data_IF_068904290877
#
_entry.id   IF_068904290877
#
_cell.length_a   1.000
_cell.length_b   1.000
_cell.length_c   1.000
_cell.angle_alpha   90.00
_cell.angle_beta   90.00
_cell.angle_gamma   90.00
#
_symmetry.space_group_name_H-M   'P 1'
#
loop_
_entity.id
_entity.type
_entity.pdbx_description
1 polymer ?
#
# COMPACT_ATOMS: atom_id res chain seq x y z
N UNK A 1 -44.04 61.10 59.86
CA UNK A 1 -44.19 60.16 58.35
C UNK A 1 -43.34 60.35 56.99
N UNK A 2 -43.40 61.35 56.45
CA UNK A 2 -42.28 61.68 55.24
C UNK A 2 -41.19 61.31 55.14
N UNK A 3 -40.65 61.07 55.89
CA UNK A 3 -39.31 61.04 56.17
C UNK A 3 -38.83 59.34 56.34
N UNK A 4 -39.94 58.71 57.39
CA UNK A 4 -40.54 57.13 56.76
C UNK A 4 -40.55 56.21 55.43
N UNK A 5 -41.18 57.07 55.03
CA UNK A 5 -41.59 56.84 53.56
C UNK A 5 -40.72 57.16 52.69
N UNK A 6 -39.42 58.46 52.77
CA UNK A 6 -38.80 58.53 51.76
C UNK A 6 -37.60 57.53 51.72
N UNK A 7 -37.16 56.76 53.34
CA UNK A 7 -36.47 55.76 53.16
C UNK A 7 -36.76 54.53 53.14
N UNK A 8 -37.99 54.19 52.94
CA UNK A 8 -38.68 52.65 53.28
C UNK A 8 -38.76 53.12 51.34
N UNK A 9 -38.75 53.82 50.66
CA UNK A 9 -38.56 53.95 49.30
C UNK A 9 -36.81 54.18 48.65
N UNK A 10 -35.89 54.57 49.69
CA UNK A 10 -34.49 54.58 49.39
C UNK A 10 -34.19 52.89 49.42
N UNK A 11 -34.38 52.33 50.39
CA UNK A 11 -34.16 50.67 50.61
C UNK A 11 -34.50 49.81 49.63
N UNK A 12 -35.79 50.16 49.28
CA UNK A 12 -36.61 49.51 48.22
C UNK A 12 -35.70 49.16 47.11
N UNK A 13 -35.35 50.69 46.56
CA UNK A 13 -34.71 50.61 45.32
C UNK A 13 -33.06 49.89 45.37
N UNK A 14 -32.73 49.97 46.73
CA UNK A 14 -31.38 49.43 46.95
C UNK A 14 -31.51 47.94 46.98
N UNK A 15 -32.59 47.33 47.26
CA UNK A 15 -32.82 45.97 47.38
C UNK A 15 -32.99 45.37 46.10
N UNK A 16 -33.56 46.34 45.19
CA UNK A 16 -33.60 46.08 43.74
C UNK A 16 -32.55 45.79 42.80
N UNK A 17 -31.47 47.32 43.16
CA UNK A 17 -30.05 47.16 42.90
C UNK A 17 -29.03 46.12 43.15
N UNK A 18 -29.26 45.80 44.09
CA UNK A 18 -28.31 44.52 44.73
C UNK A 18 -29.03 43.01 43.90
N UNK A 19 -30.26 43.12 43.85
CA UNK A 19 -30.86 41.59 43.42
C UNK A 19 -30.08 41.61 41.58
N UNK A 20 -30.56 42.92 41.19
CA UNK A 20 -30.46 43.01 39.78
C UNK A 20 -28.30 43.14 39.60
N UNK A 21 -27.55 43.23 40.16
CA UNK A 21 -25.99 43.32 40.78
C UNK A 21 -26.23 41.66 40.58
N UNK A 22 -26.81 40.90 41.60
CA UNK A 22 -26.38 39.87 41.86
C UNK A 22 -27.02 39.07 40.94
N UNK A 23 -27.97 39.24 40.05
CA UNK A 23 -28.10 38.68 38.81
C UNK A 23 -27.22 38.45 37.98
N UNK A 24 -26.78 40.05 37.44
CA UNK A 24 -25.64 40.06 36.48
C UNK A 24 -24.32 39.01 37.00
N UNK A 25 -24.32 39.32 38.03
CA UNK A 25 -22.97 38.08 38.36
C UNK A 25 -23.17 37.53 38.22
N UNK A 26 -23.97 36.50 38.72
CA UNK A 26 -24.31 35.11 38.55
C UNK A 26 -24.77 34.56 36.80
N UNK A 27 -24.86 35.98 35.84
CA UNK A 27 -24.97 35.34 34.83
C UNK A 27 -23.56 35.88 34.08
N UNK A 28 -22.68 36.75 34.17
CA UNK A 28 -21.24 36.80 33.96
C UNK A 28 -20.83 35.85 34.71
N UNK A 29 -20.76 34.82 35.70
CA UNK A 29 -20.35 33.55 36.10
C UNK A 29 -20.19 32.77 35.66
N UNK A 30 -21.39 32.55 34.64
CA UNK A 30 -21.87 31.02 33.68
C UNK A 30 -21.20 31.65 32.25
N UNK A 31 -21.53 32.70 31.76
CA UNK A 31 -20.40 32.88 30.44
C UNK A 31 -19.11 32.78 30.96
N UNK A 32 -18.57 33.20 31.41
CA UNK A 32 -17.28 32.97 32.17
C UNK A 32 -16.73 31.55 32.00
N UNK A 33 -17.44 30.86 33.07
CA UNK A 33 -16.76 29.20 33.01
C UNK A 33 -17.65 28.56 31.73
N UNK A 34 -18.41 29.08 30.94
CA UNK A 34 -18.64 28.66 29.39
C UNK A 34 -17.95 28.60 28.08
N UNK A 35 -17.46 30.11 28.38
CA UNK A 35 -16.40 30.24 27.60
C UNK A 35 -15.40 29.44 27.83
N UNK A 36 -14.96 29.91 29.09
CA UNK A 36 -13.63 28.57 29.65
C UNK A 36 -13.74 27.58 29.12
N UNK A 37 -14.71 26.56 29.69
CA UNK A 37 -15.05 25.06 28.77
C UNK A 37 -15.13 24.90 27.46
N UNK A 38 -15.25 25.72 26.63
CA UNK A 38 -15.46 25.76 25.19
C UNK A 38 -13.77 25.94 24.50
N UNK A 39 -13.17 26.71 25.04
CA UNK A 39 -11.50 27.11 25.08
C UNK A 39 -10.70 25.88 25.09
N UNK A 40 -10.98 25.01 26.63
CA UNK A 40 -10.47 24.02 26.99
C UNK A 40 -10.68 22.83 25.96
N UNK A 41 -12.17 22.51 25.69
CA UNK A 41 -12.29 21.67 24.34
C UNK A 41 -11.65 22.05 23.52
N UNK A 42 -11.25 23.12 22.77
CA UNK A 42 -10.95 23.66 21.42
C UNK A 42 -9.46 23.37 21.54
N UNK A 43 -8.88 23.44 23.00
CA UNK A 43 -7.28 23.36 22.82
C UNK A 43 -6.93 21.49 23.05
N UNK A 44 -7.97 20.56 23.12
CA UNK A 44 -7.92 19.31 23.49
C UNK A 44 -7.93 19.21 22.09
N UNK A 45 -9.23 19.50 21.67
CA UNK A 45 -9.41 18.98 19.75
C UNK A 45 -7.85 18.99 19.38
N UNK A 46 -7.36 20.59 19.37
CA UNK A 46 -6.30 20.71 18.34
C UNK A 46 -5.12 19.52 19.00
N UNK A 47 -4.80 19.55 20.42
CA UNK A 47 -3.76 18.46 20.94
C UNK A 47 -3.70 17.17 19.98
N UNK A 48 -5.50 16.45 20.50
CA UNK A 48 -5.63 15.21 19.37
C UNK A 48 -5.02 15.39 18.72
N UNK A 49 -5.92 16.06 17.35
CA UNK A 49 -5.43 16.25 16.07
C UNK A 49 -3.75 16.25 15.66
N UNK A 50 -3.15 17.40 16.47
CA UNK A 50 -1.84 17.07 16.16
C UNK A 50 -1.29 15.79 16.57
N UNK A 51 -1.44 15.02 17.45
CA UNK A 51 -0.76 13.92 17.77
C UNK A 51 -1.42 12.68 17.29
N UNK A 52 -2.55 12.56 16.36
CA UNK A 52 -3.27 11.94 15.16
C UNK A 52 -2.05 12.27 13.79
N UNK A 53 -1.83 13.14 13.18
CA UNK A 53 -1.04 14.02 12.40
C UNK A 53 0.53 13.55 12.69
N UNK A 54 0.97 13.29 13.50
CA UNK A 54 2.07 12.70 13.97
C UNK A 54 2.22 11.52 13.83
N UNK A 55 1.25 10.73 14.37
CA UNK A 55 1.16 9.18 14.25
C UNK A 55 1.11 8.96 12.63
N UNK A 56 -0.10 9.46 11.50
CA UNK A 56 0.15 9.41 10.51
C UNK A 56 1.33 9.82 9.91
N UNK A 57 2.24 10.78 10.45
CA UNK A 57 3.68 10.87 9.41
C UNK A 57 4.94 9.82 9.36
N UNK A 58 4.51 9.58 11.13
CA UNK A 58 6.00 8.54 11.48
C UNK A 58 5.14 7.77 10.64
N UNK A 59 4.02 7.02 10.20
CA UNK A 59 3.79 5.98 9.29
C UNK A 59 3.57 6.05 8.30
N UNK A 60 3.89 7.09 7.73
CA UNK A 60 3.64 7.41 6.44
C UNK A 60 5.47 7.25 5.87
N UNK A 61 6.52 7.77 6.75
CA UNK A 61 7.79 7.70 6.37
C UNK A 61 8.14 6.17 6.79
N UNK A 62 7.75 5.35 7.92
CA UNK A 62 7.99 4.34 8.11
C UNK A 62 7.72 3.54 6.51
N UNK A 63 6.66 3.32 5.81
CA UNK A 63 5.91 3.01 4.60
C UNK A 63 7.29 3.25 3.40
N UNK A 64 7.60 4.71 3.39
CA UNK A 64 8.84 5.52 2.41
C UNK A 64 9.95 4.50 2.69
N UNK A 65 10.64 4.33 3.89
CA UNK A 65 11.61 3.89 4.08
C UNK A 65 11.48 2.17 3.64
N UNK A 66 10.87 1.80 3.80
CA UNK A 66 10.27 -0.14 3.30
C UNK A 66 10.38 -0.19 2.14
N UNK A 67 9.55 0.80 1.10
CA UNK A 67 9.22 1.05 0.13
C UNK A 67 10.89 1.42 -0.58
N UNK A 68 12.20 2.30 -0.08
CA UNK A 68 13.17 2.41 -0.59
C UNK A 68 13.67 1.06 -0.42
N UNK A 69 13.90 0.44 0.59
CA UNK A 69 14.97 -0.61 1.08
C UNK A 69 14.11 -1.97 0.07
N UNK A 70 13.09 -2.18 -0.90
CA UNK A 70 12.42 -3.36 -1.39
C UNK A 70 13.14 -2.77 -2.62
N UNK A 71 12.84 -1.53 -3.03
CA UNK A 71 13.46 -1.29 -4.11
C UNK A 71 14.62 -1.33 -5.00
N UNK A 72 15.60 -0.96 -4.25
CA UNK A 72 17.10 -1.63 -3.53
C UNK A 72 17.38 -2.45 -3.79
N UNK A 73 16.47 -3.59 -3.42
CA UNK A 73 16.92 -4.99 -2.73
C UNK A 73 16.06 -5.29 -4.80
N UNK A 74 15.43 -5.34 -4.90
CA UNK A 74 14.86 -5.41 -6.42
C UNK A 74 15.49 -5.59 -7.54
N UNK A 75 16.33 -4.49 -7.27
CA UNK A 75 17.51 -3.21 -8.54
C UNK A 75 18.69 -4.36 -8.28
N UNK A 76 19.22 -4.77 -7.33
CA UNK A 76 20.39 -5.16 -6.81
C UNK A 76 20.68 -6.92 -7.54
N UNK A 77 20.03 -7.72 -8.31
CA UNK A 77 20.30 -8.94 -8.55
C UNK A 77 20.53 -8.99 -10.06
N UNK A 78 21.76 -9.56 -10.55
CA UNK A 78 22.15 -9.91 -11.39
C UNK A 78 22.33 -9.14 -12.94
N UNK A 79 22.51 -9.51 -13.74
CA UNK A 79 23.20 -9.18 -14.99
C UNK A 79 21.65 -9.08 -15.55
N UNK A 80 20.48 -9.22 -15.61
CA UNK A 80 19.12 -8.96 -16.04
C UNK A 80 18.97 -7.10 -15.46
N UNK A 81 18.80 -7.12 -14.13
CA UNK A 81 19.06 -5.65 -14.15
C UNK A 81 20.25 -4.88 -14.49
N UNK A 82 20.97 -5.21 -14.72
CA UNK A 82 21.81 -4.48 -15.44
C UNK A 82 21.51 -4.08 -16.90
N UNK A 83 21.07 -5.44 -17.79
CA UNK A 83 20.28 -4.96 -19.33
C UNK A 83 19.18 -3.93 -18.76
N UNK A 84 18.65 -4.12 -17.93
CA UNK A 84 17.09 -3.23 -17.32
C UNK A 84 17.16 -1.93 -17.30
N UNK A 85 18.78 -1.72 -16.77
CA UNK A 85 18.90 -0.12 -16.38
C UNK A 85 19.59 0.33 -17.89
N UNK A 86 20.43 -0.14 -18.26
CA UNK A 86 21.06 0.15 -19.75
C UNK A 86 21.22 -0.64 -20.66
N UNK A 87 20.51 -0.54 -21.92
CA UNK A 87 19.66 -1.07 -22.92
C UNK A 87 20.67 -1.56 -23.84
N UNK A 88 21.83 -0.88 -23.93
CA UNK A 88 22.67 -0.65 -24.74
C UNK A 88 22.82 -0.94 -26.01
N UNK A 89 21.30 -0.66 -27.16
CA UNK A 89 20.94 -0.76 -27.93
C UNK A 89 19.91 -2.47 -28.36
N UNK A 90 19.94 -3.17 -27.38
CA UNK A 90 18.67 -4.21 -27.01
C UNK A 90 17.57 -3.40 -27.04
N UNK A 91 16.63 -4.58 -28.12
CA UNK A 91 15.22 -3.98 -27.75
C UNK A 91 14.38 -4.38 -26.44
N UNK A 92 14.86 -4.15 -24.99
CA UNK A 92 14.16 -5.07 -24.19
C UNK A 92 12.65 -4.20 -24.10
N UNK A 93 11.57 -5.14 -23.44
CA UNK A 93 10.33 -5.06 -23.27
C UNK A 93 10.14 -4.79 -21.17
N UNK A 94 11.19 -5.51 -20.83
CA UNK A 94 11.10 -5.06 -19.26
C UNK A 94 11.35 -6.57 -18.65
N UNK A 95 11.27 -6.72 -17.64
CA UNK A 95 11.45 -8.32 -16.85
C UNK A 95 10.03 -8.53 -16.41
N UNK A 96 10.13 -10.49 -16.96
CA UNK A 96 8.73 -11.36 -16.57
C UNK A 96 8.04 -10.36 -15.69
N UNK A 97 8.71 -10.63 -14.12
CA UNK A 97 7.95 -9.76 -12.95
C UNK A 97 7.68 -8.41 -12.93
N UNK A 98 8.18 -7.55 -14.24
CA UNK A 98 7.92 -6.41 -14.49
C UNK A 98 6.17 -6.13 -15.39
N UNK A 99 6.44 -7.28 -16.04
CA UNK A 99 4.92 -7.38 -17.58
C UNK A 99 4.24 -8.41 -17.15
N UNK A 100 3.71 -8.82 -15.87
CA UNK A 100 2.81 -9.38 -15.51
C UNK A 100 2.00 -8.59 -14.35
N UNK A 101 0.83 -9.09 -14.38
CA UNK A 101 -0.39 -8.76 -13.35
C UNK A 101 -0.52 -10.24 -12.91
N UNK A 102 -0.85 -10.46 -11.24
CA UNK A 102 -0.96 -11.79 -11.01
C UNK A 102 -2.37 -11.25 -9.85
N UNK A 103 -3.44 -11.88 -9.83
CA UNK A 103 -4.40 -12.38 -8.85
C UNK A 103 -3.47 -12.38 -7.55
N UNK A 104 -4.71 -11.56 -6.77
CA UNK A 104 -4.25 -11.62 -5.16
C UNK A 104 -4.00 -12.81 -4.45
N UNK A 105 -3.13 -13.34 -3.84
CA UNK A 105 -2.70 -14.94 -2.85
C UNK A 105 -2.25 -15.75 -3.69
N UNK A 106 -2.09 -15.67 -5.46
CA UNK A 106 -1.35 -16.45 -6.35
C UNK A 106 0.35 -16.19 -6.48
N UNK A 107 0.79 -14.99 -6.03
CA UNK A 107 2.02 -14.74 -6.51
C UNK A 107 2.88 -15.81 -6.27
N UNK A 108 2.85 -16.30 -4.86
CA UNK A 108 3.86 -17.91 -5.13
C UNK A 108 3.46 -18.67 -5.66
N UNK A 109 2.32 -18.75 -5.95
CA UNK A 109 2.74 -20.32 -7.08
C UNK A 109 3.35 -19.25 -8.21
N UNK A 110 2.63 -18.06 -8.48
CA UNK A 110 3.67 -17.96 -10.03
C UNK A 110 4.82 -17.75 -9.94
N UNK A 111 5.42 -17.24 -9.10
CA UNK A 111 7.05 -17.35 -8.33
C UNK A 111 7.71 -18.37 -8.46
N UNK A 112 6.39 -19.50 -7.74
CA UNK A 112 7.60 -20.82 -7.66
C UNK A 112 7.41 -21.67 -9.58
N UNK A 113 6.46 -21.28 -10.44
CA UNK A 113 5.96 -21.79 -11.58
C UNK A 113 7.42 -21.58 -12.70
N UNK A 114 7.20 -20.11 -12.35
CA UNK A 114 8.04 -19.27 -13.56
C UNK A 114 9.73 -19.86 -12.87
N UNK A 115 10.05 -20.15 -11.66
CA UNK A 115 11.34 -20.24 -11.03
C UNK A 115 12.65 -18.90 -11.29
N UNK A 116 13.72 -19.47 -11.79
CA UNK A 116 14.56 -18.47 -12.52
C UNK A 116 14.26 -17.45 -13.27
N UNK A 117 13.01 -18.05 -13.96
CA UNK A 117 12.20 -17.01 -15.48
C UNK A 117 11.45 -16.21 -14.86
N UNK A 118 10.91 -16.13 -13.40
CA UNK A 118 10.61 -14.98 -12.99
C UNK A 118 11.05 -13.70 -13.19
N UNK A 119 12.45 -13.47 -13.19
CA UNK A 119 13.68 -12.72 -13.08
C UNK A 119 14.30 -12.50 -14.63
N UNK A 120 13.55 -12.90 -15.65
CA UNK A 120 14.14 -13.39 -16.84
C UNK A 120 13.78 -11.54 -17.74
N UNK A 121 14.89 -11.18 -18.52
CA UNK A 121 14.46 -10.51 -19.27
C UNK A 121 13.59 -10.55 -20.46
N UNK A 122 12.56 -9.91 -20.98
CA UNK A 122 11.99 -9.97 -21.98
C UNK A 122 12.12 -8.90 -23.04
N UNK A 123 12.93 -9.51 -24.44
CA UNK A 123 13.53 -8.71 -25.61
C UNK A 123 12.30 -9.10 -26.51
N UNK A 124 12.02 -8.08 -28.08
CA UNK A 124 11.54 -8.30 -28.67
C UNK A 124 11.82 -9.30 -29.96
N UNK A 125 13.27 -9.39 -29.89
CA UNK A 125 13.38 -10.50 -31.44
C UNK A 125 14.82 -11.16 -30.89
N UNK A 126 15.03 -12.80 -31.81
CA UNK A 126 16.34 -12.84 -31.45
C UNK A 126 17.39 -12.25 -31.50
N UNK A 127 17.81 -11.62 -32.54
CA UNK A 127 18.93 -10.29 -32.32
C UNK A 127 19.15 -9.48 -31.10
N UNK A 128 18.62 -9.06 -30.57
CA UNK A 128 18.07 -8.49 -29.41
C UNK A 128 18.61 -9.58 -28.33
N UNK A 129 18.27 -11.13 -28.21
CA UNK A 129 18.90 -11.77 -27.39
C UNK A 129 20.48 -12.07 -27.01
N UNK A 130 20.49 -12.28 -28.29
CA UNK A 130 21.96 -12.55 -28.94
C UNK A 130 22.80 -11.44 -28.17
N UNK A 131 22.63 -10.17 -28.80
CA UNK A 131 23.18 -8.90 -28.33
C UNK A 131 23.38 -9.25 -26.88
N UNK A 132 22.31 -9.00 -26.22
CA UNK A 132 21.92 -9.07 -24.58
C UNK A 132 22.75 -9.73 -23.76
N UNK A 133 23.24 -11.22 -24.26
CA UNK A 133 24.13 -12.14 -24.25
C UNK A 133 25.50 -11.67 -24.43
N UNK A 134 25.85 -10.79 -25.36
CA UNK A 134 26.91 -10.41 -25.65
C UNK A 134 27.30 -9.55 -24.61
N UNK A 135 26.76 -8.48 -24.58
CA UNK A 135 26.67 -7.57 -23.33
C UNK A 135 27.14 -8.05 -22.55
N UNK A 136 26.72 -8.67 -21.74
CA UNK A 136 26.72 -9.33 -20.87
C UNK A 136 28.11 -10.15 -20.66
N UNK A 137 28.49 -10.90 -21.80
CA UNK A 137 29.45 -11.36 -21.71
C UNK A 137 30.68 -10.56 -21.26
N UNK A 138 30.57 -9.74 -22.71
CA UNK A 138 31.91 -8.67 -22.75
C UNK A 138 32.03 -7.58 -21.47
N UNK A 139 31.45 -7.26 -20.92
CA UNK A 139 31.22 -6.26 -20.03
C UNK A 139 31.16 -7.20 -18.45
N UNK A 140 31.36 -8.26 -18.08
CA UNK A 140 31.34 -9.18 -16.76
C UNK A 140 30.23 -8.58 -16.09
N UNK A 141 28.87 -8.64 -16.60
CA UNK A 141 27.70 -8.08 -16.10
C UNK A 141 27.02 -9.36 -15.38
N UNK A 142 27.51 -10.49 -15.35
CA UNK A 142 26.74 -11.80 -14.71
C UNK A 142 25.89 -12.69 -15.57
N UNK A 143 25.29 -13.06 -15.11
CA UNK A 143 24.18 -13.86 -15.98
C UNK A 143 22.75 -13.42 -15.86
N UNK A 144 22.17 -14.10 -16.93
CA UNK A 144 20.18 -13.27 -17.44
C UNK A 144 20.11 -14.19 -18.26
N UNK A 145 18.65 -14.78 -17.58
CA UNK A 145 17.40 -15.54 -18.17
C UNK A 145 16.81 -14.08 -19.72
N UNK A 146 17.27 -14.53 -20.61
CA UNK A 146 16.79 -13.26 -21.69
C UNK A 146 15.25 -14.21 -22.83
N UNK A 147 14.29 -13.87 -22.82
CA UNK A 147 13.46 -14.53 -23.41
C UNK A 147 12.69 -13.42 -24.43
N UNK A 148 12.51 -14.36 -25.76
CA UNK A 148 12.14 -13.80 -26.81
C UNK A 148 11.18 -13.55 -27.27
N UNK A 149 10.36 -12.86 -27.42
CA UNK A 149 8.86 -12.57 -27.40
C UNK A 149 8.22 -12.42 -28.69
N UNK A 150 7.74 -13.64 -29.47
CA UNK A 150 7.31 -13.61 -31.10
C UNK A 150 5.76 -13.35 -30.30
N UNK A 151 5.41 -12.74 -30.97
CA UNK A 151 3.99 -12.61 -31.30
C UNK A 151 3.35 -13.55 -31.95
N UNK A 152 1.72 -14.05 -31.10
CA UNK A 152 1.53 -15.39 -31.66
C UNK A 152 1.76 -16.46 -31.60
N UNK A 153 2.74 -16.33 -30.96
CA UNK A 153 3.17 -17.95 -30.66
C UNK A 153 2.51 -18.67 -29.68
N UNK A 154 1.68 -19.04 -29.23
CA UNK A 154 0.83 -19.81 -28.34
C UNK A 154 1.13 -21.05 -28.10
N UNK A 155 1.43 -21.47 -26.70
CA UNK A 155 1.60 -23.17 -26.48
C UNK A 155 0.46 -23.54 -26.72
N UNK A 156 0.50 -24.86 -27.13
CA UNK A 156 0.00 -25.74 -27.68
C UNK A 156 -0.29 -26.77 -25.99
N UNK A 157 -0.63 -26.10 -25.17
CA UNK A 157 -0.57 -26.67 -23.94
C UNK A 157 -2.30 -27.26 -23.34
N UNK A 158 -2.03 -28.96 -23.43
CA UNK A 158 -3.38 -29.78 -23.32
C UNK A 158 -3.81 -29.77 -21.81
N UNK A 159 -4.43 -28.79 -21.57
CA UNK A 159 -5.20 -29.08 -20.15
C UNK A 159 -5.97 -29.61 -19.87
N UNK A 160 -5.98 -30.70 -19.00
CA UNK A 160 -7.27 -31.69 -18.85
C UNK A 160 -8.63 -30.50 -18.54
N UNK A 161 -9.69 -30.99 -18.94
CA UNK A 161 -11.14 -30.75 -18.64
C UNK A 161 -11.34 -30.68 -17.06
N UNK A 162 -11.50 -29.65 -16.58
CA UNK A 162 -11.82 -29.41 -15.17
C UNK A 162 -10.51 -28.72 -14.09
N UNK A 163 -9.80 -29.15 -14.46
CA UNK A 163 -8.16 -28.27 -13.89
C UNK A 163 -8.44 -26.89 -14.41
N UNK A 164 -7.80 -25.88 -13.23
CA UNK A 164 -7.61 -24.54 -13.31
C UNK A 164 -6.25 -24.31 -14.17
N UNK A 165 -5.87 -23.59 -15.10
CA UNK A 165 -4.52 -23.67 -15.43
C UNK A 165 -4.05 -22.28 -14.30
N UNK A 166 -2.60 -22.17 -14.14
CA UNK A 166 -2.02 -20.90 -13.38
C UNK A 166 -2.13 -19.49 -14.57
N UNK A 167 -1.94 -19.74 -15.60
CA UNK A 167 -2.45 -18.18 -16.55
C UNK A 167 -3.52 -18.17 -16.67
N UNK A 168 -4.88 -18.58 -15.80
CA UNK A 168 -6.15 -17.98 -15.59
C UNK A 168 -5.83 -17.06 -14.29
N UNK A 169 -5.39 -17.15 -13.35
CA UNK A 169 -4.20 -16.32 -12.44
C UNK A 169 -3.42 -15.03 -12.25
N UNK A 170 -2.84 -15.07 -14.15
CA UNK A 170 -1.82 -14.44 -14.69
C UNK A 170 -2.11 -13.42 -15.64
N UNK A 171 -1.99 -12.59 -15.93
CA UNK A 171 -2.58 -11.38 -16.76
C UNK A 171 -1.10 -10.72 -17.53
N UNK A 172 -1.36 -10.25 -19.05
CA UNK A 172 -0.07 -9.37 -19.76
C UNK A 172 -1.04 -8.55 -20.24
N UNK A 173 -0.81 -7.23 -20.82
CA UNK A 173 -1.07 -6.97 -22.02
C UNK A 173 -0.02 -6.98 -22.97
N UNK A 174 1.26 -7.28 -22.46
CA UNK A 174 2.34 -7.01 -23.75
C UNK A 174 2.92 -8.48 -24.19
N UNK A 175 3.05 -9.94 -23.09
CA UNK A 175 3.40 -11.02 -23.53
C UNK A 175 2.75 -12.40 -22.94
N UNK A 176 1.02 -11.66 -23.28
CA UNK A 176 0.16 -12.73 -22.98
C UNK A 176 0.61 -14.03 -23.71
N UNK A 177 0.93 -14.27 -25.04
CA UNK A 177 1.24 -15.51 -25.92
C UNK A 177 2.13 -16.09 -25.34
N UNK A 178 3.48 -15.48 -24.72
CA UNK A 178 4.79 -16.18 -23.84
C UNK A 178 4.25 -16.87 -23.18
N UNK A 179 3.49 -15.96 -22.06
CA UNK A 179 3.16 -16.65 -20.93
C UNK A 179 2.31 -17.86 -20.53
N UNK A 180 1.54 -17.72 -21.88
CA UNK A 180 0.34 -18.92 -22.01
C UNK A 180 1.62 -20.01 -22.94
N UNK A 181 2.26 -19.95 -23.41
CA UNK A 181 3.35 -21.33 -24.33
C UNK A 181 4.25 -21.32 -22.86
N UNK A 182 4.47 -20.78 -21.46
CA UNK A 182 5.89 -21.07 -20.72
C UNK A 182 4.71 -21.95 -19.26
N UNK A 183 3.31 -21.80 -19.55
CA UNK A 183 2.75 -21.98 -18.87
C UNK A 183 1.84 -23.01 -18.91
N UNK A 184 2.11 -23.43 -20.08
CA UNK A 184 1.25 -24.30 -21.18
C UNK A 184 0.26 -25.66 -20.38
N UNK A 185 1.67 -25.97 -19.48
CA UNK A 185 1.03 -27.20 -18.77
C UNK A 185 0.58 -27.43 -17.31
N UNK A 186 0.69 -25.70 -16.68
CA UNK A 186 0.65 -25.61 -15.14
C UNK A 186 -0.66 -25.32 -15.11
N UNK A 187 -0.90 -26.34 -13.98
CA UNK A 187 -2.50 -26.36 -13.12
C UNK A 187 -2.08 -26.07 -11.61
N UNK A 188 -2.69 -25.41 -11.26
CA UNK A 188 -2.97 -25.03 -9.71
C UNK A 188 -3.90 -25.57 -8.91
N UNK A 189 -3.16 -26.34 -7.71
CA UNK A 189 -4.15 -26.87 -6.62
C UNK A 189 -3.87 -25.99 -5.65
N UNK A 190 -4.76 -26.31 -4.39
CA UNK A 190 -5.17 -25.58 -3.44
C UNK A 190 -4.20 -25.71 -2.19
N UNK A 191 -3.55 -26.97 -1.99
CA UNK A 191 -2.70 -27.62 -1.28
C UNK A 191 -1.95 -29.20 -2.09
N UNK A 192 -0.51 -29.99 -1.09
CA UNK A 192 -0.04 -30.53 -1.73
C UNK A 192 -0.59 -31.42 -1.66
N UNK A 193 -1.61 -32.29 -0.87
CA UNK A 193 -2.60 -33.28 -1.02
C UNK A 193 -3.77 -33.38 -2.64
N UNK A 194 -3.80 -31.83 -2.81
CA UNK A 194 -5.06 -31.95 -3.82
C UNK A 194 -4.11 -31.94 -5.30
N UNK A 195 -2.85 -31.33 -4.69
CA UNK A 195 -1.84 -31.32 -5.63
C UNK A 195 -1.43 -33.03 -6.62
N UNK A 196 -1.52 -34.04 -5.30
CA UNK A 196 -1.18 -35.28 -6.13
C UNK A 196 -2.26 -36.09 -6.46
N UNK A 197 -3.58 -36.01 -5.90
CA UNK A 197 -4.94 -36.13 -6.42
C UNK A 197 -5.16 -36.12 -7.84
N UNK A 198 -4.29 -34.85 -8.29
CA UNK A 198 -4.41 -34.46 -9.37
C UNK A 198 -3.13 -34.89 -10.54
N UNK A 199 -2.27 -34.73 -10.07
CA UNK A 199 -0.88 -36.15 -10.60
C UNK A 199 -1.12 -37.27 -10.70
N UNK A 200 -1.94 -38.11 -10.13
CA UNK A 200 -2.70 -39.74 -10.09
C UNK A 200 -3.48 -39.80 -11.49
N UNK A 201 -4.08 -38.65 -11.95
CA UNK A 201 -4.97 -38.83 -13.16
C UNK A 201 -4.59 -38.27 -14.17
N UNK A 202 -3.62 -37.14 -13.93
CA UNK A 202 -3.17 -36.47 -15.07
C UNK A 202 -1.53 -36.52 -14.81
N UNK A 203 -0.93 -37.21 -15.21
CA UNK A 203 0.87 -37.37 -14.94
C UNK A 203 1.83 -36.05 -16.14
N UNK A 204 0.73 -35.69 -16.50
CA UNK A 204 2.00 -35.02 -17.46
C UNK A 204 1.70 -33.30 -17.17
N UNK A 205 1.06 -33.08 -16.08
CA UNK A 205 1.14 -31.62 -15.94
C UNK A 205 1.81 -31.21 -15.20
N UNK A 206 1.93 -29.96 -14.74
CA UNK A 206 2.84 -29.19 -13.53
C UNK A 206 1.81 -28.62 -12.53
N UNK A 207 1.72 -29.45 -11.38
CA UNK A 207 0.84 -28.66 -10.50
C UNK A 207 1.41 -27.61 -9.23
N UNK A 208 0.94 -26.79 -9.18
CA UNK A 208 1.38 -25.67 -8.46
C UNK A 208 0.29 -25.30 -7.46
N UNK A 209 0.60 -25.36 -5.95
CA UNK A 209 -0.14 -25.19 -4.41
C UNK A 209 -0.14 -22.92 -5.03
N UNK A 210 -1.01 -23.07 -3.88
CA UNK A 210 -0.80 -21.09 -3.55
C UNK A 210 0.02 -21.42 -2.53
N UNK A 211 0.92 -22.07 -1.68
CA UNK A 211 1.67 -22.23 -0.92
C UNK A 211 3.48 -21.88 -1.57
N UNK A 212 3.06 -22.59 -2.97
CA UNK A 212 4.08 -22.15 -3.95
C UNK A 212 5.39 -23.35 -3.90
N UNK A 213 4.45 -24.35 -3.79
CA UNK A 213 4.92 -26.06 -4.08
C UNK A 213 4.75 -26.30 -5.12
N UNK A 214 6.04 -26.76 -6.19
CA UNK A 214 5.75 -27.04 -7.28
C UNK A 214 5.87 -28.58 -7.66
N UNK A 215 5.01 -29.45 -8.15
CA UNK A 215 4.58 -31.02 -8.36
C UNK A 215 4.85 -31.54 -9.48
N UNK A 216 5.62 -32.60 -10.05
CA UNK A 216 5.68 -33.32 -11.59
C UNK A 216 5.75 -34.39 -11.52
N UNK A 217 5.64 -35.37 -12.35
CA UNK A 217 6.06 -36.20 -12.49
C UNK A 217 7.71 -36.73 -12.14
N UNK A 218 8.09 -37.18 -10.75
CA UNK A 218 9.50 -37.51 -10.62
C UNK A 218 9.99 -36.06 -10.02
N UNK A 219 8.95 -34.77 -9.86
CA UNK A 219 10.16 -33.54 -9.04
C UNK A 219 8.79 -32.97 -8.04
N UNK A 220 9.33 -32.98 -7.08
CA UNK A 220 8.48 -32.25 -6.12
C UNK A 220 9.77 -30.73 -5.79
N UNK A 221 9.44 -29.54 -5.92
CA UNK A 221 10.02 -28.69 -4.75
C UNK A 221 8.87 -27.74 -3.93
N UNK A 222 9.31 -27.33 -2.98
CA UNK A 222 8.47 -26.79 -2.01
C UNK A 222 9.59 -26.52 -0.86
N UNK A 223 8.56 -26.35 0.36
CA UNK A 223 8.70 -26.13 1.58
C UNK A 223 8.72 -24.39 2.19
N UNK A 224 9.80 -24.29 2.97
CA UNK A 224 9.55 -22.60 3.62
C UNK A 224 10.78 -22.15 3.09
N UNK A 225 9.79 -20.77 2.83
CA UNK A 225 10.96 -19.87 1.82
C UNK A 225 12.35 -19.53 2.41
N UNK A 226 13.42 -19.39 1.97
CA UNK A 226 14.68 -19.01 2.17
C UNK A 226 15.15 -17.26 1.85
N UNK A 227 13.77 -17.05 0.67
CA UNK A 227 14.08 -15.79 -0.14
C UNK A 227 13.06 -15.47 -0.68
N UNK A 228 12.23 -13.87 -0.80
CA UNK A 228 11.15 -13.74 -1.63
C UNK A 228 11.92 -13.30 -2.60
N UNK A 229 10.92 -14.13 -4.02
CA UNK A 229 11.03 -13.92 -5.35
C UNK A 229 11.03 -12.51 -5.84
N UNK A 230 11.25 -12.39 -7.16
CA UNK A 230 11.08 -10.94 -7.78
C UNK A 230 9.82 -10.19 -7.68
N UNK A 231 9.17 -11.61 -7.95
CA UNK A 231 7.36 -11.71 -8.23
C UNK A 231 6.70 -10.91 -6.60
N UNK A 232 7.35 -11.97 -5.55
CA UNK A 232 6.65 -11.33 -4.38
C UNK A 232 6.95 -10.21 -3.96
N UNK A 233 8.31 -9.84 -4.06
CA UNK A 233 8.76 -7.92 -3.92
C UNK A 233 7.89 -7.03 -4.74
N UNK A 234 7.78 -7.50 -5.95
CA UNK A 234 6.88 -6.54 -6.49
C UNK A 234 5.34 -6.16 -5.84
N UNK A 235 4.97 -7.44 -5.86
CA UNK A 235 3.73 -7.56 -5.32
C UNK A 235 3.48 -6.95 -3.74
N UNK A 236 4.91 -6.80 -3.25
CA UNK A 236 4.83 -6.25 -1.90
C UNK A 236 4.91 -4.79 -1.97
N UNK A 237 5.73 -4.04 -2.91
CA UNK A 237 6.14 -2.88 -3.38
C UNK A 237 4.69 -2.08 -4.06
N UNK A 238 3.70 -2.90 -4.54
CA UNK A 238 2.78 -2.03 -5.09
C UNK A 238 1.26 -1.75 -4.04
N UNK A 239 1.52 -2.92 -3.11
CA UNK A 239 0.90 -3.35 -1.77
C UNK A 239 1.13 -1.51 -0.97
N UNK A 240 2.37 -1.69 -0.62
CA UNK A 240 2.97 -0.30 0.39
C UNK A 240 2.83 0.98 -0.77
N UNK A 241 2.66 0.78 -1.97
CA UNK A 241 2.47 2.20 -2.92
C UNK A 241 1.17 2.58 -2.43
N UNK A 242 -0.01 1.67 -2.71
CA UNK A 242 -1.46 2.17 -2.16
C UNK A 242 -1.17 2.71 -0.94
N UNK A 243 -0.92 1.71 0.23
CA UNK A 243 -0.48 2.09 1.25
C UNK A 243 -0.33 3.47 1.92
N UNK A 244 0.52 3.77 1.41
CA UNK A 244 1.50 5.14 0.73
C UNK A 244 0.39 6.32 0.37
N UNK A 245 -0.17 5.92 -0.65
CA UNK A 245 -0.89 7.34 -0.83
C UNK A 245 -2.35 7.48 -0.03
N UNK A 246 -2.92 6.06 0.94
CA UNK A 246 -3.76 6.38 1.98
C UNK A 246 -3.43 7.29 2.98
N UNK A 247 -2.46 6.20 3.62
CA UNK A 247 -1.90 7.16 4.42
C UNK A 247 -1.25 8.81 4.10
N UNK A 248 -0.69 8.89 2.91
CA UNK A 248 -0.88 10.30 2.62
C UNK A 248 -1.81 11.44 2.99
N UNK A 249 -2.85 10.68 1.78
CA UNK A 249 -3.87 11.28 2.05
C UNK A 249 -5.09 11.97 3.67
N UNK A 250 -4.51 10.94 4.04
CA UNK A 250 -4.86 10.92 5.85
C UNK A 250 -4.06 12.01 6.75
N UNK A 251 -2.83 12.19 5.93
CA UNK A 251 -1.92 13.30 6.36
C UNK A 251 -2.04 14.45 6.17
N UNK A 252 -2.52 14.71 4.99
CA UNK A 252 -3.24 15.93 4.17
C UNK A 252 -4.65 16.46 4.80
N UNK A 253 -6.06 15.58 5.02
CA UNK A 253 -6.94 15.98 5.91
C UNK A 253 -6.55 16.18 7.16
N UNK A 254 -5.56 15.71 7.99
CA UNK A 254 -5.66 15.91 9.10
C UNK A 254 -4.71 17.17 9.79
N UNK A 255 -3.78 17.72 8.59
CA UNK A 255 -3.49 19.05 8.44
C UNK A 255 -4.39 20.13 8.15
N UNK A 256 -5.30 20.20 7.56
CA UNK A 256 -6.52 20.97 6.82
C UNK A 256 -7.31 20.74 8.18
N UNK A 257 -7.84 19.90 8.84
CA UNK A 257 -8.56 19.77 9.87
C UNK A 257 -7.97 20.45 11.33
N UNK A 258 -6.86 19.92 11.26
CA UNK A 258 -5.92 21.02 12.75
C UNK A 258 -5.79 22.50 12.31
N UNK A 259 -5.73 23.04 10.88
CA UNK A 259 -5.69 24.40 10.23
C UNK A 259 -7.29 24.74 11.10
N UNK A 260 -8.33 23.97 10.43
CA UNK A 260 -9.90 24.52 10.61
C UNK A 260 -9.99 24.67 12.36
N UNK A 261 -9.48 23.97 13.24
CA UNK A 261 -9.51 23.61 14.44
C UNK A 261 -8.86 24.43 15.34
N UNK A 262 -7.45 25.15 15.04
CA UNK A 262 -6.80 26.16 15.19
C UNK A 262 -7.51 27.52 15.00
N UNK A 263 -8.49 27.55 13.80
CA UNK A 263 -8.67 28.96 13.47
C UNK A 263 -10.26 29.06 14.67
N UNK A 264 -10.91 28.20 14.96
CA UNK A 264 -11.90 27.72 16.05
C UNK A 264 -11.32 28.20 17.10
N UNK A 265 -10.35 27.45 17.62
CA UNK A 265 -9.29 27.59 19.31
C UNK A 265 -8.94 29.48 19.22
N UNK A 266 -8.29 29.84 18.28
CA UNK A 266 -8.30 31.60 17.92
C UNK A 266 -9.32 32.48 18.56
N UNK A 267 -10.87 31.72 17.94
CA UNK A 267 -11.61 32.04 18.53
C UNK A 267 -12.88 32.17 19.62
N UNK A 268 -12.32 31.12 20.34
CA UNK A 268 -12.72 30.42 21.37
C UNK A 268 -12.02 31.05 22.41
N UNK A 269 -10.56 31.67 22.14
CA UNK A 269 -9.68 32.60 23.13
C UNK A 269 -10.13 33.70 23.01
N UNK A 270 -10.45 34.30 22.14
CA UNK A 270 -11.36 35.96 21.75
C UNK A 270 -12.67 35.96 22.73
N UNK A 271 -13.18 34.95 22.79
CA UNK A 271 -14.87 34.46 23.63
C UNK A 271 -14.16 34.64 24.76
N UNK A 272 -13.23 33.98 25.61
CA UNK A 272 -13.15 33.98 26.59
C UNK A 272 -12.46 34.89 27.25
N UNK A 273 -11.60 35.64 26.41
CA UNK A 273 -10.74 36.78 26.70
C UNK A 273 -11.86 38.10 26.97
N UNK A 274 -12.74 37.90 26.13
CA UNK A 274 -14.00 39.27 25.94
C UNK A 274 -14.49 38.86 27.47
N UNK A 275 -14.63 37.73 27.93
CA UNK A 275 -15.86 37.29 28.84
C UNK A 275 -14.89 37.70 30.73
N UNK A 276 -13.61 37.67 30.16
CA UNK A 276 -12.61 38.22 31.45
C UNK A 276 -12.67 39.62 31.66
N UNK A 277 -13.16 40.36 30.39
CA UNK A 277 -13.00 41.85 30.78
C UNK A 277 -14.30 42.63 31.19
#
# INVERSE_FOLDING_TARGET
QARADSAQREYASHELEIASADSGELGLDSQFEGAKSQLESAKSKVNELVDAERAADRERNAIEAKLEAMKLTSQNRDGGSALLRDSRGVSILGSIAGLIEIDNGWESAAAAALGSLADAVVVQDLSSAVTALTTLRSENLGQADVLVYEPGQTGNGNIPAGLTPLSAHIRSSTIGDLLSSLLASTVVAENANAAEAILRSHPNVTVVTRDGDVISRGRARGGSKSSSSLIEINALIEGLEKKLQEVTHNCDRLKFEIATATTELTSRQSDFDVALS
#
